data_IF_110398404435
#
_entry.id   IF_110398404435
#
_cell.length_a   1.000
_cell.length_b   1.000
_cell.length_c   1.000
_cell.angle_alpha   90.00
_cell.angle_beta   90.00
_cell.angle_gamma   90.00
#
_symmetry.space_group_name_H-M   'P 1'
#
loop_
_entity.id
_entity.type
_entity.pdbx_description
1 polymer ?
#
# COMPACT_ATOMS: atom_id res chain seq x y z
N UNK A 1 2.80 -2.47 -21.76
CA UNK A 1 1.49 -3.33 -21.40
C UNK A 1 1.31 -2.65 -20.42
N UNK A 2 2.03 -3.44 -19.12
CA UNK A 2 1.18 -3.57 -17.82
C UNK A 2 1.07 -2.09 -17.18
N UNK A 3 2.07 -1.47 -17.63
CA UNK A 3 1.62 -0.05 -17.03
C UNK A 3 0.57 0.69 -17.46
N UNK A 4 0.24 0.36 -18.86
CA UNK A 4 -0.92 1.12 -19.28
C UNK A 4 -2.17 0.05 -18.76
N UNK A 5 -2.40 -0.67 -18.54
CA UNK A 5 -3.12 -2.26 -17.98
C UNK A 5 -3.34 -1.30 -16.38
N UNK A 6 -2.55 -1.09 -15.92
CA UNK A 6 -2.32 -0.72 -14.05
C UNK A 6 -3.19 0.99 -14.63
N UNK A 7 -2.46 1.30 -15.17
CA UNK A 7 -3.01 3.34 -15.07
C UNK A 7 -4.79 3.20 -15.54
N UNK A 8 -4.92 1.93 -16.89
CA UNK A 8 -6.50 1.70 -17.19
C UNK A 8 -7.09 1.30 -15.54
N UNK A 9 -6.77 0.43 -15.17
CA UNK A 9 -7.56 0.21 -13.57
C UNK A 9 -7.56 0.49 -12.76
N UNK A 10 -6.54 1.91 -12.29
CA UNK A 10 -6.67 2.52 -11.34
C UNK A 10 -8.14 3.84 -11.36
N UNK A 11 -8.78 3.73 -9.90
CA UNK A 11 -10.17 4.70 -9.49
C UNK A 11 -9.59 5.62 -9.28
N UNK A 12 -9.79 6.65 -9.60
CA UNK A 12 -9.76 8.34 -9.37
C UNK A 12 -10.52 8.38 -8.42
N UNK A 13 -11.43 8.02 -7.39
CA UNK A 13 -12.09 8.33 -6.45
C UNK A 13 -11.55 7.64 -4.93
N UNK A 14 -11.02 6.27 -5.72
CA UNK A 14 -9.93 5.65 -4.80
C UNK A 14 -8.99 6.46 -4.33
N UNK A 15 -7.97 6.96 -4.94
CA UNK A 15 -6.99 7.94 -5.12
C UNK A 15 -6.83 8.98 -4.62
N UNK A 16 -7.87 9.72 -5.10
CA UNK A 16 -8.73 10.65 -4.23
C UNK A 16 -8.83 10.57 -2.43
N UNK A 17 -9.34 9.43 -1.98
CA UNK A 17 -9.45 9.12 -0.63
C UNK A 17 -8.29 8.83 0.11
N UNK A 18 -7.16 8.11 -0.63
CA UNK A 18 -6.14 8.16 -0.42
C UNK A 18 -5.26 9.24 -0.21
N UNK A 19 -5.76 9.59 -0.79
CA UNK A 19 -4.52 11.67 -0.54
C UNK A 19 -4.86 12.62 0.08
N UNK A 20 -6.90 12.35 0.71
CA UNK A 20 -7.11 12.56 1.75
C UNK A 20 -6.91 12.22 3.14
N UNK A 21 -6.42 10.95 2.92
CA UNK A 21 -6.26 10.03 4.46
C UNK A 21 -4.63 11.28 4.55
N UNK A 22 -3.67 11.07 3.25
CA UNK A 22 -2.56 11.56 3.78
C UNK A 22 -2.25 12.96 3.92
N UNK A 23 -2.98 13.62 3.38
CA UNK A 23 -3.83 15.20 3.75
C UNK A 23 -4.11 15.41 5.49
N UNK A 24 -4.74 14.46 5.85
CA UNK A 24 -5.71 14.29 7.26
C UNK A 24 -4.58 14.27 8.31
N UNK A 25 -5.11 14.49 9.78
CA UNK A 25 -4.53 14.12 10.95
C UNK A 25 -4.54 12.48 11.40
N UNK A 26 -4.82 11.47 10.17
CA UNK A 26 -4.76 10.21 10.83
C UNK A 26 -3.24 9.86 10.60
N UNK A 27 -3.63 8.78 11.94
CA UNK A 27 -2.05 7.97 11.59
C UNK A 27 -1.97 7.00 10.52
N UNK A 28 -0.93 7.20 9.60
CA UNK A 28 -0.60 6.22 8.35
C UNK A 28 0.52 5.26 8.95
N UNK A 29 0.20 4.07 8.70
CA UNK A 29 1.00 2.60 8.86
C UNK A 29 1.42 2.12 7.59
N UNK A 30 2.24 1.56 7.59
CA UNK A 30 2.77 0.98 6.17
C UNK A 30 3.49 -0.23 6.63
N UNK A 31 2.72 -1.02 5.44
CA UNK A 31 3.72 -2.72 5.89
C UNK A 31 3.60 -3.13 4.36
N UNK A 32 4.76 -4.02 3.80
CA UNK A 32 5.12 -4.83 2.93
C UNK A 32 6.28 -6.08 3.58
N UNK A 33 5.81 -6.70 2.21
CA UNK A 33 6.12 -8.05 2.27
C UNK A 33 7.26 -8.15 1.40
N UNK A 34 8.24 -9.36 0.91
CA UNK A 34 9.01 -9.39 -0.15
C UNK A 34 9.41 -8.22 -0.46
N UNK A 35 10.20 -8.68 -2.03
CA UNK A 35 10.31 -7.52 -3.29
C UNK A 35 9.48 -6.41 -3.37
N UNK A 36 8.54 -6.16 -3.09
CA UNK A 36 7.07 -4.94 -2.42
C UNK A 36 7.67 -4.06 -1.49
N UNK A 37 7.86 -4.69 -0.22
CA UNK A 37 8.41 -4.17 0.94
C UNK A 37 9.87 -2.39 0.45
N UNK A 38 10.02 -2.69 -0.61
CA UNK A 38 10.91 -1.51 -1.69
C UNK A 38 10.56 -0.66 -2.08
N UNK A 39 9.43 -0.60 -2.24
CA UNK A 39 7.76 0.39 -2.75
C UNK A 39 7.51 0.70 -1.57
N UNK A 40 7.23 0.23 -0.79
CA UNK A 40 6.11 1.04 0.19
C UNK A 40 7.52 1.74 1.34
N UNK A 41 8.47 0.72 1.39
CA UNK A 41 9.97 1.67 2.38
C UNK A 41 10.16 3.01 1.41
N UNK A 42 9.69 2.99 0.41
CA UNK A 42 10.11 4.27 -0.82
C UNK A 42 8.87 5.39 -0.08
N UNK A 43 7.84 4.84 -0.45
CA UNK A 43 6.67 5.74 0.04
C UNK A 43 6.90 6.06 1.32
N UNK A 44 7.30 5.62 2.16
CA UNK A 44 7.21 5.88 3.98
C UNK A 44 8.36 6.82 3.69
N UNK A 45 9.59 6.76 3.20
CA UNK A 45 10.49 7.43 2.81
C UNK A 45 10.39 9.02 2.27
N UNK A 46 9.27 9.10 1.29
CA UNK A 46 9.29 10.14 0.63
C UNK A 46 7.89 11.39 1.38
N UNK A 47 7.15 10.15 2.26
CA UNK A 47 6.25 11.32 3.01
C UNK A 47 6.98 12.17 4.21
N UNK A 48 8.18 10.74 4.58
CA UNK A 48 8.93 11.33 5.81
C UNK A 48 9.27 13.16 5.41
N UNK A 49 10.22 13.34 3.55
CA UNK A 49 10.55 14.03 3.24
C UNK A 49 9.82 15.04 3.29
N UNK A 50 8.81 15.08 2.90
CA UNK A 50 7.51 15.83 2.72
C UNK A 50 6.89 16.52 4.27
N UNK A 51 7.18 16.17 5.39
CA UNK A 51 7.08 16.21 6.60
C UNK A 51 5.57 15.49 6.86
N UNK A 52 5.19 14.25 6.44
CA UNK A 52 4.65 13.74 6.43
C UNK A 52 4.38 12.66 7.30
N UNK A 53 4.13 12.67 9.05
CA UNK A 53 4.68 11.74 9.84
C UNK A 53 3.79 10.30 9.23
N UNK A 54 4.53 9.33 9.43
CA UNK A 54 4.09 8.21 8.98
C UNK A 54 5.07 7.07 9.78
N UNK A 55 4.41 5.76 10.07
CA UNK A 55 5.19 4.58 10.40
C UNK A 55 5.19 3.50 9.35
N UNK A 56 6.33 3.25 9.37
CA UNK A 56 6.95 2.06 8.86
C UNK A 56 7.66 0.34 8.95
N UNK A 57 6.81 -0.54 9.05
CA UNK A 57 6.76 -1.53 9.91
C UNK A 57 7.63 -2.71 9.16
N UNK A 58 8.63 -3.22 9.80
CA UNK A 58 9.13 -4.67 8.87
C UNK A 58 8.97 -6.24 9.79
N UNK A 59 8.45 -5.98 11.59
CA UNK A 59 8.59 -6.70 12.44
C UNK A 59 7.01 -7.07 12.27
N UNK A 60 6.68 -8.33 11.97
CA UNK A 60 5.50 -8.81 11.76
C UNK A 60 4.27 -9.01 13.30
N UNK A 61 5.28 -9.31 14.23
CA UNK A 61 4.90 -9.00 15.66
C UNK A 61 3.83 -7.78 16.24
N UNK A 62 4.92 -6.67 15.86
CA UNK A 62 4.60 -5.16 15.69
C UNK A 62 3.09 -4.77 14.93
N UNK A 63 3.73 -4.91 13.99
CA UNK A 63 2.11 -5.22 12.82
C UNK A 63 0.71 -5.56 13.32
N UNK A 64 0.87 -6.52 14.01
CA UNK A 64 -0.24 -7.38 14.63
C UNK A 64 -0.56 -6.44 16.23
N UNK A 65 0.26 -6.14 16.81
CA UNK A 65 -0.18 -5.26 17.96
C UNK A 65 -0.95 -4.08 17.16
N UNK A 66 0.15 -3.14 16.36
CA UNK A 66 -0.56 -2.22 15.96
C UNK A 66 -2.03 -2.18 14.80
N UNK A 67 -1.94 -3.02 14.27
CA UNK A 67 -3.50 -3.81 13.70
C UNK A 67 -4.51 -3.93 14.54
N UNK A 68 -4.23 -4.53 16.07
CA UNK A 68 -5.60 -5.06 17.09
C UNK A 68 -5.52 -3.81 17.62
N UNK A 69 -5.34 -2.48 18.00
CA UNK A 69 -5.52 -1.31 18.32
C UNK A 69 -5.69 -0.11 17.47
N UNK A 70 -6.26 -0.70 16.08
CA UNK A 70 -6.73 0.51 15.22
C UNK A 70 -8.05 0.67 15.63
N UNK A 71 -8.16 2.33 15.10
CA UNK A 71 -9.59 2.90 15.17
C UNK A 71 -9.41 3.92 13.95
N UNK A 72 -10.89 4.79 14.17
CA UNK A 72 -11.02 5.11 12.92
C UNK A 72 -10.13 6.78 12.43
N UNK A 73 -9.07 6.57 13.29
CA UNK A 73 -7.79 7.77 13.03
C UNK A 73 -6.91 6.46 12.79
N UNK A 74 -7.21 5.70 12.21
CA UNK A 74 -5.75 5.27 11.51
C UNK A 74 -6.40 4.09 10.33
N UNK A 75 -4.98 4.88 9.39
CA UNK A 75 -5.54 4.22 8.23
C UNK A 75 -4.03 2.86 8.24
N UNK A 76 -3.99 2.08 7.76
CA UNK A 76 -3.09 0.87 6.86
C UNK A 76 -3.09 0.84 6.07
N UNK A 77 -1.77 1.20 5.14
CA UNK A 77 -1.19 0.96 3.80
C UNK A 77 -0.51 -0.58 4.12
N UNK A 78 -1.14 -1.56 3.12
CA UNK A 78 -0.19 -2.88 3.21
C UNK A 78 0.17 -3.31 1.87
N UNK A 79 0.94 -4.10 1.12
CA UNK A 79 1.62 -4.08 0.44
C UNK A 79 2.10 -5.55 0.17
N UNK A 80 1.81 -6.12 -0.89
CA UNK A 80 2.15 -7.87 -1.13
C UNK A 80 2.17 -8.12 -2.58
N UNK A 81 3.18 -8.29 -3.13
CA UNK A 81 2.87 -8.88 -4.78
C UNK A 81 1.71 -9.91 -4.91
N UNK A 82 1.90 -11.08 -4.08
CA UNK A 82 0.96 -12.18 -3.80
C UNK A 82 -0.43 -11.58 -3.43
N UNK A 83 -0.60 -10.93 -2.15
CA UNK A 83 -1.25 -10.80 -1.17
C UNK A 83 -2.26 -11.94 -0.28
N UNK A 84 -1.25 -12.97 -0.44
CA UNK A 84 -1.42 -13.89 0.40
C UNK A 84 -0.43 -14.90 1.32
N UNK A 85 0.44 -14.23 1.96
CA UNK A 85 1.84 -14.32 2.24
C UNK A 85 1.09 -14.36 3.53
N UNK A 86 0.95 -15.32 5.26
CA UNK A 86 0.97 -14.98 6.19
C UNK A 86 0.36 -14.52 6.80
N UNK A 87 2.02 -13.11 7.27
CA UNK A 87 1.86 -12.03 7.62
C UNK A 87 0.86 -11.32 7.03
N UNK A 88 0.62 -11.09 5.67
CA UNK A 88 -0.21 -10.11 5.11
C UNK A 88 -1.48 -10.46 5.68
N UNK A 89 -1.81 -11.64 5.59
CA UNK A 89 -3.00 -12.23 5.52
C UNK A 89 -3.61 -11.89 7.07
N UNK A 90 -2.65 -12.38 7.86
CA UNK A 90 -2.79 -12.00 9.23
C UNK A 90 -3.04 -10.21 9.81
N UNK A 91 -1.96 -9.91 9.40
CA UNK A 91 -1.81 -8.38 9.30
C UNK A 91 -3.36 -7.55 8.96
N UNK A 92 -4.42 -7.75 7.91
CA UNK A 92 -5.28 -7.92 7.37
C UNK A 92 -6.50 -8.48 7.95
N UNK A 93 -6.50 -9.53 8.46
CA UNK A 93 -7.29 -10.44 9.31
C UNK A 93 -7.55 -9.06 10.30
N UNK A 94 -6.46 -9.11 11.17
CA UNK A 94 -6.50 -7.81 12.37
C UNK A 94 -7.16 -6.95 12.41
N UNK A 95 -6.48 -6.11 11.20
CA UNK A 95 -7.43 -4.99 11.36
C UNK A 95 -8.55 -4.63 10.79
N UNK A 96 -9.24 -5.96 9.96
CA UNK A 96 -10.59 -5.76 9.86
C UNK A 96 -11.52 -6.04 10.79
N UNK A 97 -11.21 -6.28 12.22
CA UNK A 97 -11.58 -6.51 13.30
C UNK A 97 -12.05 -5.25 13.96
N UNK A 98 -11.35 -3.97 13.44
CA UNK A 98 -11.27 -2.80 14.27
C UNK A 98 -11.90 -1.91 12.98
N UNK A 99 -11.90 -0.86 13.44
CA UNK A 99 -12.74 0.40 12.65
C UNK A 99 -11.71 1.46 11.76
N UNK A 100 -10.80 1.14 11.43
CA UNK A 100 -9.19 1.35 11.09
C UNK A 100 -9.61 0.86 9.18
N UNK A 101 -9.00 1.90 8.60
CA UNK A 101 -9.10 1.58 7.34
C UNK A 101 -8.24 0.99 6.82
N UNK A 102 -8.11 0.43 5.59
CA UNK A 102 -7.35 -0.47 5.02
C UNK A 102 -7.10 -0.54 3.78
N UNK A 103 -5.64 -0.14 3.09
CA UNK A 103 -5.65 0.21 1.72
C UNK A 103 -4.91 -0.61 1.02
N UNK A 104 -4.82 -1.33 0.32
CA UNK A 104 -4.19 -2.54 -0.41
C UNK A 104 -3.51 -2.12 -1.46
N UNK A 105 -1.72 -2.44 -2.22
CA UNK A 105 -1.17 -2.61 -3.10
C UNK A 105 -1.16 -3.69 -3.40
N UNK A 106 -1.47 -4.23 -4.37
CA UNK A 106 -1.01 -5.85 -5.10
C UNK A 106 -1.42 -6.26 -6.38
N UNK A 107 -0.29 -7.29 -6.66
CA UNK A 107 -1.01 -7.55 -8.18
C UNK A 107 -1.98 -8.86 -8.32
N UNK A 108 -2.22 -9.54 -7.27
CA UNK A 108 -3.64 -10.20 -7.43
C UNK A 108 -4.75 -9.74 -6.44
N UNK A 109 -5.57 -9.48 -7.75
CA UNK A 109 -7.13 -9.03 -7.11
C UNK A 109 -7.89 -9.85 -6.45
N UNK A 110 -7.50 -11.12 -6.40
CA UNK A 110 -8.29 -12.38 -5.77
C UNK A 110 -7.84 -12.74 -4.63
N UNK A 111 -6.82 -12.24 -4.08
CA UNK A 111 -5.91 -12.38 -2.60
C UNK A 111 -6.94 -12.32 -1.54
N UNK A 112 -6.10 -12.56 -0.30
CA UNK A 112 -6.61 -12.58 0.97
C UNK A 112 -7.20 -11.05 1.21
N UNK A 113 -5.60 -10.30 1.23
CA UNK A 113 -5.40 -9.03 1.18
C UNK A 113 -6.83 -7.90 0.60
N UNK A 114 -6.76 -8.39 -1.19
CA UNK A 114 -7.65 -7.41 -1.38
C UNK A 114 -8.74 -7.81 -2.00
N UNK A 115 -9.48 -9.44 -0.98
CA UNK A 115 -10.96 -9.31 -0.77
C UNK A 115 -10.84 -8.19 0.41
N UNK A 116 -9.96 -8.73 1.40
CA UNK A 116 -10.70 -7.85 2.86
C UNK A 116 -10.24 -6.16 3.01
N UNK A 117 -9.19 -5.51 2.15
CA UNK A 117 -9.18 -4.54 2.32
C UNK A 117 -10.42 -3.55 2.23
N UNK A 118 -10.30 -2.42 2.35
CA UNK A 118 -11.36 -1.05 2.07
C UNK A 118 -11.38 -0.44 0.88
N UNK A 119 -10.00 -0.23 -0.09
CA UNK A 119 -9.64 0.07 -0.95
C UNK A 119 -8.57 -0.28 -1.61
N UNK A 120 -8.73 -1.27 -2.89
CA UNK A 120 -7.84 -2.19 -3.16
C UNK A 120 -7.17 -1.77 -4.68
N UNK A 121 -5.60 -1.13 -4.84
CA UNK A 121 -4.77 -0.39 -5.44
C UNK A 121 -4.32 -2.05 -6.62
N UNK A 122 -4.06 -2.17 -7.64
CA UNK A 122 -4.00 -3.38 -8.64
C UNK A 122 -2.71 -3.25 -9.36
N UNK A 123 -1.55 -3.58 -9.24
CA UNK A 123 -0.35 -3.45 -10.27
C UNK A 123 -0.34 -4.50 -10.92
N UNK A 124 -0.94 -4.38 -12.01
CA UNK A 124 -1.17 -5.07 -13.56
C UNK A 124 0.33 -5.70 -13.56
N UNK A 125 1.03 -7.13 -13.61
CA UNK A 125 2.19 -7.82 -13.97
C UNK A 125 1.37 -9.49 -14.63
N UNK A 126 2.79 -9.79 -15.51
CA UNK A 126 2.88 -11.64 -15.96
C UNK A 126 3.89 -11.85 -14.73
N UNK A 127 3.03 -13.13 -13.97
CA UNK A 127 3.84 -14.16 -13.17
C UNK A 127 4.91 -14.74 -13.75
N UNK A 128 6.65 -14.21 -12.97
CA UNK A 128 7.42 -14.77 -13.36
C UNK A 128 8.30 -15.54 -12.26
N UNK A 129 8.64 -16.66 -12.24
CA UNK A 129 9.63 -17.58 -11.50
C UNK A 129 10.54 -18.09 -12.02
N UNK A 130 11.42 -18.19 -10.89
CA UNK A 130 13.07 -19.03 -11.60
C UNK A 130 13.01 -19.79 -10.28
N UNK A 131 13.62 -21.18 -10.97
CA UNK A 131 13.60 -22.71 -9.60
C UNK A 131 12.78 -22.07 -8.30
N UNK A 132 11.00 -21.94 -8.62
CA UNK A 132 10.42 -20.97 -7.62
C UNK A 132 10.85 -19.93 -6.62
N UNK A 133 11.59 -19.12 -7.43
CA UNK A 133 12.17 -17.70 -6.47
C UNK A 133 10.93 -16.76 -7.24
N UNK A 134 10.82 -16.32 -6.66
CA UNK A 134 9.63 -14.68 -6.67
C UNK A 134 10.58 -14.00 -7.93
N UNK A 135 10.65 -13.51 -9.42
CA UNK A 135 10.82 -12.31 -10.15
C UNK A 135 10.49 -11.27 -10.75
N UNK A 136 9.33 -11.33 -10.11
CA UNK A 136 8.08 -10.56 -10.94
C UNK A 136 8.33 -9.27 -10.74
N UNK A 137 8.25 -8.28 -11.50
CA UNK A 137 8.19 -7.31 -11.84
C UNK A 137 7.65 -6.51 -10.42
N UNK A 138 8.27 -5.36 -9.74
CA UNK A 138 7.68 -4.55 -9.13
C UNK A 138 7.63 -2.86 -9.96
N UNK A 139 7.18 -3.15 -10.93
CA UNK A 139 7.20 -2.09 -11.68
C UNK A 139 6.08 -1.39 -11.93
N UNK A 140 5.36 -2.15 -12.08
CA UNK A 140 3.64 -1.31 -11.77
C UNK A 140 3.24 -1.08 -10.54
N UNK A 141 3.66 -1.75 -9.45
CA UNK A 141 3.69 -1.37 -7.55
C UNK A 141 4.43 -0.11 -7.37
N UNK A 142 5.73 -0.32 -8.57
CA UNK A 142 6.40 1.25 -7.67
C UNK A 142 5.17 2.58 -8.44
N UNK A 143 5.04 2.26 -9.63
CA UNK A 143 4.06 3.29 -10.55
C UNK A 143 2.62 3.88 -9.69
N UNK A 144 2.45 2.92 -8.95
CA UNK A 144 1.04 3.01 -8.01
C UNK A 144 1.65 4.11 -6.94
N UNK A 145 2.26 3.80 -6.54
CA UNK A 145 3.22 4.53 -5.08
C UNK A 145 3.28 6.13 -5.70
N UNK A 146 4.24 5.79 -6.89
CA UNK A 146 4.41 7.49 -7.77
C UNK A 146 3.44 8.10 -7.94
N UNK A 147 2.24 7.64 -8.23
CA UNK A 147 0.92 7.91 -8.47
C UNK A 147 0.49 8.92 -7.35
N UNK A 148 0.52 7.74 -6.25
CA UNK A 148 0.42 8.58 -4.55
C UNK A 148 0.86 9.75 -4.52
N UNK A 149 2.09 9.61 -4.48
CA UNK A 149 3.19 10.59 -4.07
C UNK A 149 2.94 11.83 -4.95
N UNK A 150 2.71 11.95 -6.38
CA UNK A 150 2.29 13.12 -7.09
C UNK A 150 1.29 13.70 -6.79
N UNK A 151 0.05 13.03 -6.37
CA UNK A 151 -1.18 13.47 -6.18
C UNK A 151 -1.00 14.21 -5.05
N UNK A 152 -0.80 13.48 -4.05
CA UNK A 152 -0.15 13.70 -2.31
C UNK A 152 0.49 15.11 -2.82
N UNK A 153 1.71 15.17 -3.44
CA UNK A 153 2.42 16.74 -3.46
C UNK A 153 1.36 17.32 -4.21
N UNK A 154 0.53 17.03 -5.26
CA UNK A 154 -0.27 18.23 -5.78
C UNK A 154 -1.12 18.78 -4.86
N UNK A 155 -1.89 18.33 -4.29
CA UNK A 155 -2.67 18.57 -3.17
C UNK A 155 -2.26 19.38 -2.46
N UNK A 156 -0.89 19.20 -1.80
CA UNK A 156 -0.19 19.99 -0.85
C UNK A 156 0.46 21.16 -1.81
N UNK A 157 0.45 21.70 -3.02
CA UNK A 157 0.41 22.54 -3.53
C UNK A 157 2.34 22.56 -3.13
N UNK A 158 2.73 21.39 -3.26
CA UNK A 158 4.39 21.07 -3.32
C UNK A 158 4.74 21.72 -4.99
N UNK A 159 6.14 22.28 -4.94
CA UNK A 159 5.93 22.92 -6.28
C UNK A 159 7.70 22.35 -6.64
N UNK A 160 8.04 21.75 -7.87
CA UNK A 160 9.30 21.30 -8.47
C UNK A 160 10.39 22.84 -8.48
N UNK A 161 11.09 22.81 -7.95
CA UNK A 161 11.96 23.78 -8.64
C UNK A 161 13.47 23.54 -9.20
#
# INVERSE_FOLDING_TARGET
>A
LELKETMLSLNLEQLDSIVDYLCSDKNIHIFGRGLTQMSLEYLYNILISLNRQCMFYLDPPLVYQTASQMDENDVFIIGSFSGSTDPIVKAVEISKNNTGTVIAITSNPNSELAKKADIVLIGKTQNRFFSGIDINSRLSIQFIVEIIIELYMSRMNIVSH
#
